data_IF_019736594332
#
_entry.id   IF_019736594332
#
_cell.length_a   1.000
_cell.length_b   1.000
_cell.length_c   1.000
_cell.angle_alpha   90.00
_cell.angle_beta   90.00
_cell.angle_gamma   90.00
#
_symmetry.space_group_name_H-M   'P 1'
#
loop_
_entity.id
_entity.type
_entity.pdbx_description
1 polymer ?
#
# COMPACT_ATOMS: atom_id res chain seq x y z
N UNK A 1 -34.61 7.63 32.77
CA UNK A 1 -33.89 8.85 32.85
C UNK A 1 -32.81 8.03 33.17
N UNK A 2 -31.24 7.85 32.52
CA UNK A 2 -31.58 8.24 31.06
C UNK A 2 -29.96 7.71 30.85
N UNK A 3 -29.73 6.79 30.10
CA UNK A 3 -28.08 5.99 29.33
C UNK A 3 -28.51 6.49 27.98
N UNK A 4 -27.19 7.40 27.70
CA UNK A 4 -27.03 7.19 26.30
C UNK A 4 -27.19 5.89 25.25
N UNK A 5 -28.04 6.17 24.15
CA UNK A 5 -28.10 5.20 23.01
C UNK A 5 -27.15 6.18 22.49
N UNK A 6 -25.63 5.88 22.39
CA UNK A 6 -24.76 6.67 21.57
C UNK A 6 -23.80 5.52 21.20
N UNK A 7 -24.09 4.11 20.67
CA UNK A 7 -23.52 2.55 20.14
C UNK A 7 -23.75 2.48 18.82
N UNK A 8 -24.70 3.05 18.04
CA UNK A 8 -25.32 2.27 17.09
C UNK A 8 -25.43 3.08 16.01
N UNK A 9 -24.40 3.53 15.06
CA UNK A 9 -24.00 4.13 14.03
C UNK A 9 -22.79 4.53 13.19
N UNK A 10 -22.17 3.09 12.87
CA UNK A 10 -21.33 3.12 11.70
C UNK A 10 -21.86 1.94 10.69
N UNK A 11 -22.68 3.11 10.05
CA UNK A 11 -23.70 2.70 8.66
C UNK A 11 -22.46 2.52 8.22
N UNK A 12 -21.37 1.70 7.49
CA UNK A 12 -20.63 1.68 6.23
C UNK A 12 -21.62 2.23 5.31
N UNK A 13 -21.63 3.42 4.74
CA UNK A 13 -22.02 4.37 3.33
C UNK A 13 -21.31 3.52 2.18
N UNK A 14 -21.86 2.24 2.27
CA UNK A 14 -21.53 1.79 0.27
C UNK A 14 -22.33 2.79 -0.65
N UNK A 15 -22.06 3.35 -1.98
CA UNK A 15 -22.10 3.83 -2.42
C UNK A 15 -23.06 2.98 -3.27
N UNK A 16 -24.00 3.73 -3.87
CA UNK A 16 -25.00 2.58 -5.32
C UNK A 16 -24.45 1.76 -5.79
N UNK A 17 -23.53 1.51 -6.30
CA UNK A 17 -22.79 0.40 -7.02
C UNK A 17 -22.14 -0.67 -5.81
N UNK A 18 -21.62 -0.40 -4.26
CA UNK A 18 -20.46 -1.26 -3.45
C UNK A 18 -19.29 -1.28 -3.99
N UNK A 19 -18.84 -0.14 -4.75
CA UNK A 19 -17.38 -0.43 -5.16
C UNK A 19 -16.27 0.21 -4.49
N UNK A 20 -17.20 1.06 -4.15
CA UNK A 20 -15.90 2.72 -3.57
C UNK A 20 -16.67 2.57 -1.83
N UNK A 21 -15.87 2.02 -0.75
CA UNK A 21 -15.35 2.26 0.88
C UNK A 21 -14.61 3.57 0.55
N UNK A 22 -14.90 4.44 1.96
CA UNK A 22 -14.05 5.49 2.54
C UNK A 22 -14.56 5.67 3.86
N UNK A 23 -13.42 6.52 4.86
CA UNK A 23 -13.49 7.12 5.90
C UNK A 23 -13.20 8.44 5.84
N UNK A 24 -14.48 8.96 5.80
CA UNK A 24 -13.90 10.83 5.46
C UNK A 24 -13.48 11.19 6.85
N UNK A 25 -13.35 11.13 7.59
CA UNK A 25 -12.01 11.55 8.57
C UNK A 25 -11.84 10.79 9.50
N UNK A 26 -11.44 10.55 10.35
CA UNK A 26 -10.71 9.47 12.25
C UNK A 26 -9.50 10.31 12.75
N UNK A 27 -9.08 9.83 13.70
CA UNK A 27 -8.11 10.25 14.55
C UNK A 27 -7.25 9.56 14.52
N UNK A 28 -6.06 9.59 15.14
CA UNK A 28 -4.83 8.89 15.33
C UNK A 28 -3.98 9.60 16.26
N UNK A 29 -2.49 9.39 16.50
CA UNK A 29 -1.14 9.27 17.42
C UNK A 29 -1.11 11.69 17.41
N UNK A 30 -1.42 11.71 15.90
CA UNK A 30 -0.54 12.78 15.88
C UNK A 30 -1.58 13.58 15.01
N UNK A 31 -2.84 13.32 14.93
CA UNK A 31 -3.82 14.29 13.73
C UNK A 31 -4.78 13.53 13.63
N UNK A 32 -5.41 13.77 12.23
CA UNK A 32 -6.07 13.78 11.69
C UNK A 32 -6.20 12.58 10.37
N UNK A 33 -6.67 12.00 9.94
CA UNK A 33 -6.74 11.32 8.64
C UNK A 33 -7.92 11.17 8.26
N UNK A 34 -7.85 10.79 6.46
CA UNK A 34 -8.97 10.52 5.67
C UNK A 34 -8.27 9.08 4.47
N UNK A 35 -9.25 8.37 4.51
CA UNK A 35 -8.71 6.75 3.78
C UNK A 35 -10.38 6.70 2.59
N UNK A 36 -9.66 6.29 1.76
CA UNK A 36 -10.57 5.49 0.53
C UNK A 36 -9.67 4.14 -0.49
N UNK A 37 -11.27 3.78 -0.61
CA UNK A 37 -10.65 2.61 -1.98
C UNK A 37 -11.83 2.25 -2.65
N UNK A 38 -11.49 2.85 -4.33
CA UNK A 38 -12.20 1.87 -5.02
C UNK A 38 -11.79 0.74 -5.55
N UNK A 39 -12.71 -0.17 -5.89
CA UNK A 39 -12.20 -1.37 -6.75
C UNK A 39 -12.81 -1.30 -8.06
N UNK A 40 -11.81 -1.56 -9.13
CA UNK A 40 -11.65 -1.49 -10.25
C UNK A 40 -11.31 -3.07 -10.78
N UNK A 41 -10.41 -4.15 -10.36
CA UNK A 41 -10.26 -5.45 -10.26
C UNK A 41 -11.69 -6.18 -10.34
N UNK A 42 -12.24 -7.41 -11.25
CA UNK A 42 -12.96 -8.28 -10.51
C UNK A 42 -12.94 -8.82 -8.95
N UNK A 43 -11.67 -9.30 -8.40
CA UNK A 43 -11.54 -9.12 -6.98
C UNK A 43 -10.59 -7.58 -6.54
N UNK A 44 -10.70 -6.60 -5.49
CA UNK A 44 -10.43 -5.65 -4.73
C UNK A 44 -8.81 -6.58 -4.50
N UNK A 45 -8.09 -6.33 -5.06
CA UNK A 45 -6.62 -6.56 -4.96
C UNK A 45 -6.30 -5.44 -3.83
N UNK A 46 -6.47 -4.40 -4.18
CA UNK A 46 -5.55 -3.62 -3.08
C UNK A 46 -6.05 -3.75 -1.62
N UNK A 47 -5.22 -3.62 -0.25
CA UNK A 47 -5.53 -3.50 0.93
C UNK A 47 -4.93 -1.99 1.43
N UNK A 48 -5.70 -1.79 2.29
CA UNK A 48 -4.82 -0.51 3.29
C UNK A 48 -5.06 -0.58 4.85
N UNK A 49 -4.18 -0.19 6.13
CA UNK A 49 -4.83 0.00 7.11
C UNK A 49 -4.03 1.37 7.46
N UNK A 50 -4.95 1.61 8.84
CA UNK A 50 -4.60 2.31 9.80
C UNK A 50 -4.19 1.85 11.00
N UNK A 51 -2.91 2.23 11.78
CA UNK A 51 -3.02 1.52 13.11
C UNK A 51 -2.06 2.90 14.25
N UNK A 52 -2.88 2.99 15.18
CA UNK A 52 -2.51 3.93 15.80
C UNK A 52 -2.41 3.38 17.68
N UNK A 53 -1.64 3.76 18.14
CA UNK A 53 -1.61 3.65 19.66
C UNK A 53 -0.59 2.72 19.86
N UNK A 54 0.05 1.92 20.05
CA UNK A 54 1.14 1.15 20.96
C UNK A 54 2.00 0.25 19.75
N UNK A 55 3.04 0.22 18.96
CA UNK A 55 3.45 0.13 18.38
C UNK A 55 4.43 -1.13 18.79
N UNK A 56 4.05 -1.82 19.87
CA UNK A 56 4.64 -2.53 20.24
C UNK A 56 3.84 -4.12 21.35
N UNK A 57 4.15 -5.24 21.67
CA UNK A 57 3.49 -5.72 22.66
C UNK A 57 3.96 -5.86 23.92
N UNK A 58 4.67 -4.82 24.42
CA UNK A 58 4.94 -4.27 25.53
C UNK A 58 4.10 -2.74 25.84
N UNK A 59 3.37 -2.59 26.99
CA UNK A 59 2.74 -1.55 27.63
C UNK A 59 3.72 -0.42 27.35
N UNK A 60 4.88 -0.36 27.72
CA UNK A 60 6.18 0.71 27.65
C UNK A 60 6.54 0.90 26.23
N UNK A 61 6.52 -0.13 25.43
CA UNK A 61 6.82 0.41 23.79
C UNK A 61 6.37 2.09 23.34
N UNK A 62 7.44 2.12 21.72
CA UNK A 62 6.97 2.97 21.15
C UNK A 62 5.48 2.86 20.93
N UNK A 63 4.95 4.64 21.27
CA UNK A 63 3.89 4.79 20.55
C UNK A 63 3.78 5.88 19.13
N UNK A 64 2.91 5.65 18.57
CA UNK A 64 2.67 6.18 17.33
C UNK A 64 1.50 5.76 16.64
N UNK A 65 1.88 6.62 14.96
CA UNK A 65 0.86 5.88 13.86
C UNK A 65 1.27 5.12 12.84
N UNK A 66 1.40 3.74 12.89
CA UNK A 66 1.12 2.90 11.43
C UNK A 66 0.57 2.99 10.38
N UNK A 67 1.08 3.31 9.06
CA UNK A 67 -0.05 3.60 7.76
C UNK A 67 0.35 2.19 6.76
N UNK A 68 -0.48 1.51 6.37
CA UNK A 68 0.23 0.71 4.98
C UNK A 68 -0.83 0.44 3.77
N UNK A 69 -0.58 0.80 2.69
CA UNK A 69 -1.07 0.61 1.38
C UNK A 69 -0.32 -0.46 0.48
N UNK A 70 -1.12 -1.51 0.40
CA UNK A 70 -0.97 -3.01 -0.46
C UNK A 70 -1.53 -3.15 -1.60
N UNK A 71 -0.90 -2.77 -2.98
CA UNK A 71 -1.26 -2.85 -3.93
C UNK A 71 -1.07 -4.48 -4.35
N UNK A 72 -2.01 -5.04 -4.63
CA UNK A 72 -2.18 -6.33 -5.22
C UNK A 72 -2.11 -7.37 -6.32
N UNK A 73 -1.21 -7.85 -6.75
CA UNK A 73 -1.85 -8.32 -8.26
C UNK A 73 -1.61 -9.63 -8.40
N UNK A 74 -2.19 -10.16 -9.41
CA UNK A 74 -2.46 -11.74 -9.89
C UNK A 74 -3.21 -12.49 -8.82
N UNK A 75 -4.30 -11.32 -7.63
CA UNK A 75 -4.86 -12.03 -6.86
C UNK A 75 -4.69 -11.41 -5.47
N UNK A 76 -6.09 -11.22 -4.66
CA UNK A 76 -5.57 -10.63 -3.55
C UNK A 76 -4.96 -11.18 -2.04
N UNK A 77 -4.93 -12.59 -2.50
CA UNK A 77 -3.98 -13.58 -1.13
C UNK A 77 -3.19 -12.81 -0.38
N UNK A 78 -2.06 -12.33 -1.75
CA UNK A 78 -0.88 -11.77 -0.92
C UNK A 78 -0.99 -10.50 0.21
N UNK A 79 -1.41 -9.30 -0.67
CA UNK A 79 -1.84 -7.87 0.12
C UNK A 79 -2.73 -8.26 0.97
N UNK A 80 -3.76 -9.30 1.37
CA UNK A 80 -4.22 -9.63 2.22
C UNK A 80 -3.30 -10.56 3.44
N UNK A 81 -2.89 -11.12 3.01
CA UNK A 81 -1.39 -11.63 4.14
C UNK A 81 -0.66 -10.46 4.74
N UNK A 82 -0.51 -9.35 3.48
CA UNK A 82 0.73 -8.77 4.54
C UNK A 82 0.07 -7.64 5.43
N UNK A 83 -1.45 -7.03 5.15
CA UNK A 83 -2.75 -6.92 5.87
C UNK A 83 -2.56 -7.30 7.22
N UNK A 84 -2.89 -8.53 7.29
CA UNK A 84 -3.00 -9.63 8.21
C UNK A 84 -1.36 -9.81 9.36
N UNK A 85 -0.69 -9.59 8.74
CA UNK A 85 0.51 -10.18 9.49
C UNK A 85 1.63 -9.22 9.94
N UNK A 86 2.46 -7.95 8.66
CA UNK A 86 3.11 -7.12 8.71
C UNK A 86 3.19 -6.08 10.26
N UNK A 87 2.20 -5.70 10.35
CA UNK A 87 2.16 -5.36 11.57
C UNK A 87 2.31 -5.91 12.62
N UNK A 88 1.62 -6.66 12.95
CA UNK A 88 2.36 -7.68 13.85
C UNK A 88 3.51 -8.40 14.26
N UNK A 89 4.11 -8.45 12.96
CA UNK A 89 5.80 -9.21 13.02
C UNK A 89 6.43 -7.76 13.32
N UNK A 90 5.90 -5.89 12.89
CA UNK A 90 6.87 -4.80 13.53
C UNK A 90 6.40 -4.83 14.89
N UNK A 91 5.38 -5.12 15.62
CA UNK A 91 5.11 -4.99 16.75
C UNK A 91 6.10 -5.56 17.85
N UNK A 92 6.33 -7.20 17.03
CA UNK A 92 6.91 -8.04 17.72
C UNK A 92 8.55 -7.79 17.90
N UNK A 93 9.06 -6.99 16.34
CA UNK A 93 10.01 -7.00 16.58
C UNK A 93 10.31 -5.39 17.30
N UNK A 94 9.68 -4.46 16.96
CA UNK A 94 9.99 -3.28 18.19
C UNK A 94 10.03 -3.83 19.82
N UNK A 95 9.08 -4.79 20.60
CA UNK A 95 9.04 -4.94 21.17
C UNK A 95 10.57 -5.58 21.88
N UNK A 96 11.15 -6.29 20.68
CA UNK A 96 12.33 -7.34 21.19
C UNK A 96 13.21 -5.92 21.19
N UNK A 97 13.53 -5.15 20.13
CA UNK A 97 14.66 -4.22 19.94
C UNK A 97 14.39 -2.77 20.95
N UNK A 98 12.81 -2.52 21.63
CA UNK A 98 12.91 -1.93 22.74
C UNK A 98 12.43 -0.34 22.18
N UNK A 99 12.54 -0.49 20.30
CA UNK A 99 12.19 0.81 19.49
C UNK A 99 11.53 0.65 18.57
N UNK A 100 11.31 1.47 17.87
CA UNK A 100 10.75 1.59 16.31
C UNK A 100 12.56 2.38 15.52
N UNK A 101 12.90 1.13 14.37
CA UNK A 101 13.90 1.86 13.93
C UNK A 101 13.40 0.98 12.30
N UNK A 102 14.85 1.23 11.22
CA UNK A 102 14.80 0.81 10.42
C UNK A 102 14.90 -1.01 9.88
N UNK A 103 15.68 -1.37 11.68
CA UNK A 103 15.81 -2.76 11.11
C UNK A 103 15.15 -3.98 12.00
N UNK A 104 13.60 -3.21 13.14
CA UNK A 104 12.58 -3.35 12.88
C UNK A 104 11.83 -3.62 11.97
N UNK A 105 11.91 -2.44 10.89
CA UNK A 105 11.20 -2.58 9.36
C UNK A 105 11.07 -3.31 8.79
N UNK A 106 12.85 -3.60 8.64
CA UNK A 106 13.41 -4.38 8.23
C UNK A 106 12.42 -6.08 7.81
N UNK A 107 12.98 -6.41 9.13
CA UNK A 107 13.07 -7.48 10.11
C UNK A 107 11.24 -8.03 9.68
N UNK A 108 10.47 -7.10 9.89
CA UNK A 108 9.15 -7.20 9.75
C UNK A 108 8.94 -7.09 8.22
N UNK A 109 8.93 -6.79 7.52
CA UNK A 109 9.02 -7.03 6.21
C UNK A 109 9.61 -8.75 5.30
N UNK A 110 10.89 -8.96 5.76
CA UNK A 110 11.36 -10.32 5.90
C UNK A 110 10.45 -11.27 6.85
N UNK A 111 10.28 -10.96 7.86
CA UNK A 111 9.10 -12.57 8.18
C UNK A 111 7.97 -12.21 7.78
N UNK A 112 7.34 -11.24 7.02
CA UNK A 112 6.01 -11.21 6.20
C UNK A 112 6.20 -12.21 5.04
N UNK A 113 7.21 -11.67 4.24
CA UNK A 113 7.51 -12.25 2.59
C UNK A 113 7.85 -14.26 3.35
N UNK A 114 8.61 -14.30 4.00
CA UNK A 114 8.99 -15.43 4.60
C UNK A 114 7.52 -16.72 5.32
N UNK A 115 6.84 -15.65 5.89
CA UNK A 115 5.30 -16.10 5.68
C UNK A 115 4.44 -16.19 4.77
N UNK A 116 4.60 -15.95 3.42
CA UNK A 116 4.10 -16.17 2.12
C UNK A 116 4.93 -17.09 1.19
N UNK A 117 6.32 -16.80 1.61
CA UNK A 117 6.47 -18.28 1.36
C UNK A 117 6.17 -19.44 1.76
N UNK A 118 6.20 -19.55 2.89
CA UNK A 118 5.62 -20.50 3.72
C UNK A 118 4.41 -21.45 3.59
N UNK A 119 3.20 -20.30 3.25
CA UNK A 119 1.78 -20.64 2.12
C UNK A 119 2.22 -21.01 0.69
N UNK A 120 2.80 -20.59 0.09
CA UNK A 120 2.91 -20.89 -1.48
C UNK A 120 3.63 -22.76 -1.07
N UNK A 121 4.85 -22.60 -0.37
CA UNK A 121 5.03 -24.05 -0.19
C UNK A 121 4.34 -24.58 0.30
N UNK A 122 3.36 -24.72 1.48
CA UNK A 122 2.11 -25.30 1.67
C UNK A 122 1.22 -25.80 0.62
N UNK A 123 0.75 -24.72 -0.35
CA UNK A 123 -0.02 -25.20 -0.83
C UNK A 123 0.33 -25.09 -2.25
N UNK A 124 1.22 -25.37 -2.97
CA UNK A 124 1.89 -25.42 -3.74
C UNK A 124 1.24 -26.30 -5.34
N UNK A 125 0.87 -27.68 -4.25
CA UNK A 125 0.56 -28.91 -5.26
C UNK A 125 -0.66 -28.62 -5.50
N UNK A 126 -1.62 -28.15 -4.71
CA UNK A 126 -3.12 -28.38 -4.85
C UNK A 126 -3.48 -26.83 -5.77
N UNK A 127 -2.31 -25.39 -5.54
CA UNK A 127 -2.97 -24.28 -6.05
C UNK A 127 -1.71 -23.36 -6.38
N UNK A 128 -0.89 -24.11 -7.22
CA UNK A 128 0.41 -23.53 -7.97
C UNK A 128 0.29 -22.13 -8.19
N UNK A 129 -0.80 -21.50 -8.78
CA UNK A 129 -1.12 -20.21 -9.47
C UNK A 129 -1.03 -18.96 -7.82
N UNK A 130 -0.51 -19.54 -6.37
CA UNK A 130 0.02 -18.56 -5.46
C UNK A 130 1.12 -18.21 -5.84
N UNK A 131 1.85 -18.72 -6.52
CA UNK A 131 3.00 -18.29 -6.27
C UNK A 131 3.79 -17.26 -7.44
N UNK A 132 2.58 -17.06 -8.07
CA UNK A 132 2.51 -15.81 -9.23
C UNK A 132 1.49 -14.42 -8.30
N UNK A 133 1.13 -15.00 -7.20
CA UNK A 133 0.32 -13.74 -6.46
C UNK A 133 1.53 -12.51 -5.56
N UNK A 134 1.25 -11.22 -6.23
CA UNK A 134 2.04 -10.46 -5.25
C UNK A 134 1.69 -9.41 -4.95
N UNK A 135 2.59 -8.49 -4.14
CA UNK A 135 1.98 -7.07 -3.18
C UNK A 135 3.33 -6.17 -3.24
N UNK A 136 2.66 -4.85 -4.27
CA UNK A 136 3.64 -4.04 -3.06
C UNK A 136 3.36 -3.56 -1.99
N UNK A 137 4.39 -3.13 -1.68
CA UNK A 137 4.05 -2.75 -0.20
C UNK A 137 4.98 -1.40 0.65
N UNK A 138 3.52 -0.32 0.63
CA UNK A 138 4.06 0.69 1.19
C UNK A 138 3.76 1.18 2.49
N UNK A 139 4.96 1.63 3.17
CA UNK A 139 4.19 1.39 5.24
C UNK A 139 5.12 2.80 5.36
N UNK A 140 4.59 3.86 5.94
CA UNK A 140 4.68 5.17 6.96
C UNK A 140 4.39 4.48 8.50
N UNK A 141 5.37 5.03 9.09
CA UNK A 141 5.77 5.03 10.61
C UNK A 141 6.23 6.55 10.81
N UNK A 142 5.21 6.87 12.03
CA UNK A 142 5.06 7.72 12.41
C UNK A 142 5.48 7.86 13.90
N UNK A 143 6.63 7.86 14.89
CA UNK A 143 7.12 7.30 16.19
C UNK A 143 8.12 8.23 16.57
N UNK A 144 8.36 9.06 18.03
CA UNK A 144 8.59 9.76 18.41
C UNK A 144 9.37 11.08 17.56
N UNK A 145 7.90 11.64 17.04
CA UNK A 145 8.57 12.97 15.68
C UNK A 145 9.48 12.29 14.80
N UNK A 146 10.17 11.09 14.13
CA UNK A 146 10.57 10.39 13.22
C UNK A 146 9.45 9.59 12.34
N UNK A 147 9.56 10.17 10.76
CA UNK A 147 8.82 9.60 10.10
C UNK A 147 10.04 8.61 9.12
N UNK A 148 9.47 6.76 9.08
CA UNK A 148 9.90 5.96 8.14
C UNK A 148 8.73 5.39 7.01
N UNK A 149 9.95 5.71 5.84
CA UNK A 149 8.89 5.21 4.90
C UNK A 149 9.58 4.24 4.41
N UNK A 150 8.84 3.09 4.47
CA UNK A 150 9.07 1.70 3.52
C UNK A 150 8.43 1.37 2.86
N UNK A 151 9.27 1.61 1.02
CA UNK A 151 8.35 0.80 0.03
C UNK A 151 8.76 -0.63 -0.97
N UNK A 152 7.91 -0.69 -1.25
CA UNK A 152 8.36 -2.43 -2.45
C UNK A 152 7.43 -1.95 -3.62
N UNK A 153 7.57 -2.00 -4.40
CA UNK A 153 7.10 -1.42 -5.73
C UNK A 153 7.14 -0.10 -6.25
N UNK A 154 5.85 0.11 -6.50
CA UNK A 154 5.40 1.79 -6.98
C UNK A 154 4.09 2.02 -6.93
N UNK A 155 3.34 1.47 -5.79
CA UNK A 155 2.90 2.69 -4.32
C UNK A 155 3.70 3.63 -4.07
N UNK A 156 3.56 4.81 -3.25
CA UNK A 156 3.90 6.41 -3.30
C UNK A 156 3.78 6.87 -2.41
N UNK A 157 4.51 7.33 -1.32
CA UNK A 157 3.96 8.13 -0.35
C UNK A 157 4.20 9.88 -0.98
N UNK A 158 4.00 11.25 -0.55
CA UNK A 158 3.92 11.82 -0.50
C UNK A 158 3.58 13.03 0.25
N UNK A 159 4.67 13.88 0.62
CA UNK A 159 4.49 14.94 1.89
C UNK A 159 4.31 16.56 0.60
N UNK A 160 3.08 16.95 2.02
CA UNK A 160 2.76 18.21 1.95
C UNK A 160 3.41 19.19 2.49
N UNK A 161 4.27 20.19 2.41
CA UNK A 161 5.29 21.03 2.93
C UNK A 161 4.94 22.04 2.64
N UNK A 162 4.67 23.13 3.70
CA UNK A 162 4.71 24.74 3.67
C UNK A 162 5.96 25.10 3.24
N UNK A 163 6.25 25.89 2.20
CA UNK A 163 7.47 26.68 1.70
C UNK A 163 7.13 27.91 2.93
N UNK A 164 8.23 28.33 3.89
CA UNK A 164 7.69 29.17 5.29
C UNK A 164 7.93 31.12 4.12
N UNK A 165 8.76 31.05 3.07
CA UNK A 165 8.47 32.20 2.93
C UNK A 165 7.34 32.33 1.49
N UNK A 166 6.83 32.02 1.29
CA UNK A 166 5.69 31.96 0.49
C UNK A 166 4.24 31.43 1.19
N UNK A 167 4.33 30.66 1.86
CA UNK A 167 2.95 30.52 2.40
C UNK A 167 2.48 28.92 1.27
N UNK A 168 2.87 28.50 0.28
CA UNK A 168 2.77 27.60 -0.69
C UNK A 168 3.37 26.38 0.15
N UNK A 169 2.14 25.12 -0.63
CA UNK A 169 2.15 24.08 -0.19
C UNK A 169 3.15 22.87 -1.09
N UNK A 170 4.25 22.75 -0.94
CA UNK A 170 4.85 22.08 -2.14
C UNK A 170 5.16 20.17 -1.75
N UNK A 171 5.21 19.61 -3.03
CA UNK A 171 4.85 18.13 -3.20
C UNK A 171 6.27 17.64 -2.67
N UNK A 172 6.84 16.35 -1.53
CA UNK A 172 7.79 16.15 -1.73
C UNK A 172 7.69 14.93 -1.63
N UNK A 173 7.94 14.10 -2.81
CA UNK A 173 8.05 12.49 -2.98
C UNK A 173 9.48 12.11 -1.70
N UNK A 174 8.77 10.80 -1.04
CA UNK A 174 9.37 10.26 0.30
C UNK A 174 9.61 8.86 -0.11
N UNK A 175 9.60 8.52 -0.78
CA UNK A 175 9.42 7.10 -1.34
C UNK A 175 9.85 6.49 -2.96
N UNK A 176 11.12 5.90 -2.36
CA UNK A 176 12.08 5.52 -3.77
C UNK A 176 10.04 4.33 -4.32
N UNK A 177 10.35 4.75 -6.30
CA UNK A 177 9.50 3.45 -6.81
C UNK A 177 10.47 2.48 -7.19
N UNK A 178 9.90 1.18 -7.57
CA UNK A 178 10.69 0.16 -8.33
C UNK A 178 9.94 -0.39 -9.41
N UNK A 179 9.40 0.58 -10.65
CA UNK A 179 9.22 0.18 -11.33
C UNK A 179 9.96 0.32 -12.59
N UNK A 180 10.01 -0.72 -13.79
CA UNK A 180 10.14 -1.17 -14.68
C UNK A 180 10.57 0.46 -15.58
N UNK A 181 9.32 0.80 -15.87
CA UNK A 181 9.34 2.22 -16.55
C UNK A 181 10.52 3.23 -16.32
N UNK A 182 10.64 3.10 -15.03
CA UNK A 182 11.95 4.54 -14.42
C UNK A 182 13.19 3.81 -15.42
N UNK A 183 14.07 4.49 -15.63
CA UNK A 183 15.48 3.87 -16.27
C UNK A 183 16.05 3.70 -14.97
N UNK A 184 16.63 4.36 -13.97
CA UNK A 184 17.18 3.83 -13.00
C UNK A 184 17.12 2.13 -12.14
N UNK A 185 15.61 2.18 -11.90
CA UNK A 185 15.08 0.61 -11.89
C UNK A 185 15.92 0.14 -13.40
N UNK A 186 15.39 -0.13 -14.19
CA UNK A 186 16.40 -0.94 -15.45
C UNK A 186 17.81 -1.08 -15.06
N UNK A 187 18.73 -0.05 -14.97
CA UNK A 187 19.99 0.38 -14.76
C UNK A 187 20.19 -0.94 -13.67
N UNK A 188 19.69 -0.51 -12.57
CA UNK A 188 19.76 -1.69 -11.56
C UNK A 188 19.14 -3.10 -11.53
N UNK A 189 18.37 -3.53 -12.45
CA UNK A 189 17.80 -4.85 -13.29
C UNK A 189 19.44 -5.32 -13.81
N UNK A 190 19.45 -4.49 -14.80
CA UNK A 190 21.12 -5.14 -15.30
C UNK A 190 22.21 -4.79 -14.99
N UNK A 191 22.44 -4.36 -13.68
CA UNK A 191 23.40 -4.18 -12.96
C UNK A 191 23.64 -5.65 -12.45
N UNK A 192 22.56 -5.88 -11.85
CA UNK A 192 22.33 -6.97 -10.70
C UNK A 192 22.19 -8.35 -11.33
N UNK A 193 22.00 -8.82 -12.97
CA UNK A 193 21.41 -9.32 -13.61
C UNK A 193 22.63 -9.56 -15.21
N UNK A 194 23.93 -9.50 -14.99
CA UNK A 194 24.85 -9.09 -16.11
C UNK A 194 24.56 -10.07 -17.53
N UNK A 195 24.54 -11.50 -17.07
CA UNK A 195 24.39 -12.18 -18.17
C UNK A 195 23.38 -12.79 -18.77
N UNK A 196 21.45 -11.64 -17.75
CA UNK A 196 20.62 -11.86 -18.76
C UNK A 196 19.96 -10.85 -19.52
N UNK A 197 20.25 -10.74 -21.06
CA UNK A 197 19.56 -10.02 -21.36
C UNK A 197 18.68 -9.49 -21.83
N UNK A 198 17.63 -10.32 -21.05
CA UNK A 198 16.13 -10.15 -21.46
C UNK A 198 16.09 -10.05 -19.88
N UNK A 199 16.62 -9.28 -18.63
CA UNK A 199 15.87 -9.04 -17.56
C UNK A 199 14.80 -7.89 -17.20
N UNK A 200 15.41 -7.11 -18.26
CA UNK A 200 14.28 -6.38 -18.75
C UNK A 200 13.61 -6.22 -19.76
N UNK A 201 12.53 -6.22 -20.25
CA UNK A 201 11.83 -6.48 -22.13
C UNK A 201 11.05 -5.13 -22.01
N UNK A 202 11.04 -4.21 -23.60
CA UNK A 202 9.79 -3.81 -23.36
C UNK A 202 8.76 -4.38 -24.45
N UNK A 203 7.18 -4.89 -23.68
CA UNK A 203 6.65 -5.32 -24.16
C UNK A 203 5.10 -4.60 -24.01
N UNK A 204 4.75 -4.23 -25.64
CA UNK A 204 3.32 -3.44 -25.77
C UNK A 204 3.53 -1.90 -25.61
N UNK A 205 4.86 -1.57 -25.78
CA UNK A 205 5.20 -0.35 -25.31
C UNK A 205 5.46 -0.06 -23.63
N UNK A 206 5.20 -0.92 -22.79
CA UNK A 206 5.30 -1.45 -21.73
C UNK A 206 6.63 -2.19 -20.98
N UNK A 207 7.28 -1.31 -20.50
CA UNK A 207 8.99 -2.05 -19.67
C UNK A 207 8.68 -3.22 -18.33
N UNK A 208 9.34 -4.52 -18.93
CA UNK A 208 8.31 -5.18 -17.66
C UNK A 208 9.88 -6.40 -17.39
N UNK A 209 10.13 -6.68 -16.41
CA UNK A 209 10.91 -7.65 -16.10
C UNK A 209 10.44 -9.04 -16.63
N UNK A 210 11.50 -9.31 -17.36
CA UNK A 210 11.28 -10.77 -17.43
C UNK A 210 10.47 -11.09 -19.28
N UNK A 211 9.60 -9.85 -18.98
CA UNK A 211 8.40 -9.14 -19.68
C UNK A 211 7.30 -10.23 -19.70
N UNK A 212 7.23 -10.13 -17.71
CA UNK A 212 5.93 -10.60 -16.84
C UNK A 212 5.29 -9.60 -16.12
N UNK A 213 6.14 -8.70 -15.15
CA UNK A 213 5.86 -7.71 -14.50
C UNK A 213 6.35 -6.36 -14.64
N UNK A 214 5.82 -5.36 -14.48
CA UNK A 214 6.19 -4.04 -14.09
C UNK A 214 7.23 -3.96 -13.15
N UNK A 215 6.40 -4.44 -11.58
CA UNK A 215 7.47 -4.20 -10.49
C UNK A 215 9.30 -4.64 -10.32
N UNK A 216 9.69 -4.56 -9.73
CA UNK A 216 11.20 -5.19 -9.61
C UNK A 216 11.43 -5.62 -8.13
N UNK A 217 10.66 -5.35 -7.46
CA UNK A 217 10.58 -5.35 -5.93
C UNK A 217 8.85 -6.01 -5.34
N UNK A 218 8.86 -6.56 -4.87
CA UNK A 218 6.92 -7.01 -4.31
C UNK A 218 7.70 -7.97 -3.16
N UNK A 219 6.29 -8.14 -2.06
CA UNK A 219 5.75 -9.10 -1.38
C UNK A 219 5.23 -10.24 -2.13
N UNK A 220 5.71 -11.56 -2.31
CA UNK A 220 5.07 -12.85 -2.97
C UNK A 220 5.62 -12.69 -4.75
N UNK A 221 5.28 -13.15 -5.40
CA UNK A 221 5.44 -13.60 -6.68
C UNK A 221 6.88 -14.63 -6.58
N UNK A 222 6.72 -15.46 -5.78
CA UNK A 222 7.42 -16.15 -5.24
C UNK A 222 8.46 -16.71 -6.46
N UNK A 223 7.30 -17.39 -7.36
CA UNK A 223 7.89 -17.95 -8.80
C UNK A 223 9.25 -16.90 -9.74
N UNK A 224 9.44 -15.64 -9.13
CA UNK A 224 10.49 -14.86 -10.03
C UNK A 224 11.69 -14.99 -8.53
N UNK A 225 11.07 -15.34 -7.57
CA UNK A 225 12.43 -15.45 -5.93
C UNK A 225 13.04 -16.34 -5.93
N UNK A 226 12.32 -17.87 -6.37
CA UNK A 226 12.99 -19.18 -6.04
C UNK A 226 12.71 -19.62 -7.32
N UNK A 227 13.76 -20.62 -7.81
CA UNK A 227 13.51 -21.43 -8.84
C UNK A 227 12.84 -22.50 -8.66
N UNK A 228 12.63 -22.86 -7.71
CA UNK A 228 11.54 -24.37 -7.06
C UNK A 228 9.92 -23.97 -7.13
N UNK A 229 9.51 -23.14 -7.71
CA UNK A 229 8.34 -22.37 -7.86
C UNK A 229 8.48 -21.95 -9.12
N UNK A 230 9.15 -22.25 -9.97
CA UNK A 230 9.40 -21.44 -11.61
C UNK A 230 9.07 -22.96 -12.39
N UNK A 231 8.41 -23.86 -12.08
CA UNK A 231 8.28 -24.93 -12.91
C UNK A 231 7.13 -25.59 -12.86
N UNK A 232 6.83 -26.96 -13.55
CA UNK A 232 5.26 -27.26 -13.26
C UNK A 232 4.88 -27.78 -11.59
N UNK A 233 3.74 -27.56 -11.26
CA UNK A 233 2.88 -27.55 -12.29
C UNK A 233 2.54 -26.03 -12.12
N UNK A 234 2.80 -24.80 -12.12
CA UNK A 234 3.00 -23.52 -12.67
C UNK A 234 2.64 -23.05 -14.04
N UNK A 235 1.42 -22.70 -14.21
CA UNK A 235 1.21 -22.66 -15.80
C UNK A 235 2.39 -21.85 -17.19
N UNK A 236 2.65 -22.65 -18.02
CA UNK A 236 3.27 -22.19 -18.68
C UNK A 236 3.53 -20.54 -19.14
N UNK A 237 2.54 -19.40 -18.75
CA UNK A 237 2.51 -18.31 -19.01
C UNK A 237 3.29 -17.44 -17.94
N UNK A 238 3.70 -18.09 -16.82
CA UNK A 238 4.66 -17.60 -15.82
C UNK A 238 6.12 -18.37 -15.49
N UNK A 239 5.85 -19.47 -16.31
CA UNK A 239 7.47 -19.95 -15.90
C UNK A 239 8.50 -19.81 -17.61
N UNK A 240 9.76 -19.12 -16.79
CA UNK A 240 10.88 -18.75 -17.79
C UNK A 240 11.57 -19.83 -18.60
N UNK A 241 12.04 -19.36 -19.56
CA UNK A 241 12.54 -20.76 -20.47
C UNK A 241 13.84 -20.92 -19.78
N UNK A 242 14.82 -19.97 -18.94
CA UNK A 242 16.30 -20.81 -18.01
C UNK A 242 15.37 -20.72 -16.73
N UNK A 243 16.27 -21.28 -16.24
CA UNK A 243 16.63 -21.67 -14.79
C UNK A 243 16.77 -20.31 -13.90
N UNK A 244 16.06 -20.17 -13.03
CA UNK A 244 16.83 -19.23 -12.02
C UNK A 244 17.90 -19.70 -11.53
N UNK A 245 19.19 -18.30 -11.84
CA UNK A 245 19.97 -18.95 -10.86
C UNK A 245 20.57 -17.74 -9.85
N UNK A 246 19.90 -16.35 -9.96
CA UNK A 246 19.40 -15.32 -9.41
C UNK A 246 18.52 -14.82 -9.14
N UNK A 247 17.67 -14.55 -7.64
CA UNK A 247 16.35 -14.26 -7.98
C UNK A 247 15.79 -12.74 -8.53
N UNK A 248 15.42 -12.42 -9.43
CA UNK A 248 14.82 -11.87 -10.19
C UNK A 248 14.42 -10.30 -9.95
N UNK A 249 13.37 -10.60 -8.66
CA UNK A 249 12.47 -10.00 -7.61
C UNK A 249 13.26 -9.75 -6.28
N UNK A 250 12.93 -8.86 -5.50
CA UNK A 250 13.79 -9.14 -4.22
C UNK A 250 12.64 -8.47 -3.06
N UNK A 251 12.38 -8.60 -1.98
CA UNK A 251 11.21 -8.10 -1.03
C UNK A 251 11.97 -7.45 0.04
N UNK A 252 12.90 -6.79 -0.13
CA UNK A 252 13.81 -6.14 0.82
C UNK A 252 13.02 -4.30 0.54
N UNK A 253 12.58 -3.36 0.85
CA UNK A 253 11.85 -2.55 0.92
C UNK A 253 13.32 -1.23 0.95
N UNK A 254 13.29 -0.36 0.06
CA UNK A 254 13.75 0.83 0.81
C UNK A 254 13.22 1.56 1.80
N UNK A 255 14.38 2.14 2.76
CA UNK A 255 13.67 2.84 3.92
C UNK A 255 14.25 4.46 3.41
N UNK A 256 13.22 4.94 3.82
CA UNK A 256 13.59 6.61 4.43
C UNK A 256 13.29 7.18 5.48
N UNK A 257 13.98 7.79 6.34
CA UNK A 257 13.90 8.16 7.33
C UNK A 257 13.81 9.80 7.45
N UNK A 258 13.07 10.34 8.14
CA UNK A 258 13.16 12.20 8.22
C UNK A 258 12.75 12.28 9.63
N UNK A 259 13.18 13.42 9.70
CA UNK A 259 12.66 13.95 11.48
C UNK A 259 11.77 14.62 10.85
N UNK A 260 9.94 15.46 11.57
CA UNK A 260 9.52 15.68 10.88
C UNK A 260 9.38 17.29 11.29
N UNK A 261 9.08 17.93 10.45
CA UNK A 261 9.15 19.56 10.68
C UNK A 261 7.92 20.04 11.04
N UNK A 262 7.84 21.43 11.75
CA UNK A 262 6.44 22.14 11.90
C UNK A 262 5.67 22.23 10.55
N UNK A 263 6.56 22.10 9.47
CA UNK A 263 6.59 22.76 7.92
C UNK A 263 5.55 21.67 7.05
N UNK A 264 5.50 20.18 7.72
CA UNK A 264 4.97 19.10 7.21
C UNK A 264 3.86 19.20 7.61
N UNK A 265 2.67 19.39 6.60
CA UNK A 265 1.69 19.33 6.87
C UNK A 265 0.42 18.46 7.51
N UNK A 266 0.69 17.24 5.42
CA UNK A 266 0.04 16.08 5.67
C UNK A 266 1.09 14.86 4.89
N UNK A 267 0.79 13.72 4.51
CA UNK A 267 1.05 12.55 3.57
C UNK A 267 0.08 12.00 3.09
N UNK A 268 -0.12 11.80 2.06
CA UNK A 268 -0.43 11.42 1.23
C UNK A 268 0.01 9.60 0.65
N UNK A 269 -0.18 8.46 1.27
CA UNK A 269 -0.37 7.30 1.09
C UNK A 269 -1.27 7.06 -0.11
N UNK A 270 -0.11 6.32 -1.43
CA UNK A 270 -1.82 5.64 -2.51
C UNK A 270 -0.91 4.34 -3.17
N UNK A 271 -1.75 3.84 -3.77
CA UNK A 271 -1.62 2.89 -4.27
C UNK A 271 -1.16 3.48 -6.34
N UNK A 272 -0.22 2.70 -7.06
CA UNK A 272 -0.17 3.47 -8.22
C UNK A 272 -1.37 3.71 -9.22
N UNK A 273 -2.48 3.47 -8.70
CA UNK A 273 -3.99 3.19 -9.28
C UNK A 273 -4.36 4.99 -9.20
N UNK A 274 -3.57 5.59 -7.93
CA UNK A 274 -3.78 6.93 -8.04
C UNK A 274 -2.78 7.80 -8.66
N UNK A 275 -1.20 7.14 -8.68
CA UNK A 275 -0.27 8.19 -9.38
C UNK A 275 -0.06 7.96 -10.93
N UNK A 276 -0.91 7.17 -11.67
CA UNK A 276 -1.11 7.12 -12.72
C UNK A 276 -1.91 8.27 -13.43
N UNK A 277 -2.85 8.80 -12.41
CA UNK A 277 -3.70 10.02 -12.86
C UNK A 277 -3.44 11.13 -12.46
N UNK A 278 -2.92 11.47 -11.21
CA UNK A 278 -2.12 12.63 -10.59
C UNK A 278 -0.90 12.71 -10.61
N UNK A 279 -0.34 13.98 -10.83
CA UNK A 279 0.98 14.26 -10.20
C UNK A 279 1.07 14.04 -9.04
N UNK A 280 2.27 14.51 -8.32
CA UNK A 280 2.31 14.78 -6.39
C UNK A 280 1.83 16.23 -5.93
N UNK A 281 1.88 17.08 -7.23
CA UNK A 281 1.83 18.73 -7.31
C UNK A 281 0.13 18.64 -7.20
N UNK A 282 -0.50 18.17 -7.89
CA UNK A 282 -1.98 18.11 -8.14
C UNK A 282 -2.94 17.49 -6.99
N UNK A 283 -1.86 16.21 -6.72
CA UNK A 283 -2.73 15.29 -5.50
C UNK A 283 -2.31 16.63 -3.55
N UNK A 284 -1.29 17.32 -3.92
CA UNK A 284 -1.35 18.40 -2.50
C UNK A 284 -2.14 19.14 -2.74
N UNK A 285 -2.34 19.70 -3.94
CA UNK A 285 -3.01 21.19 -4.11
C UNK A 285 -4.78 20.89 -4.13
N UNK A 286 -4.82 19.34 -4.09
CA UNK A 286 -6.54 19.28 -3.89
C UNK A 286 -6.35 18.72 -2.65
N UNK A 287 -5.71 18.29 -1.52
CA UNK A 287 -5.64 17.83 -0.54
C UNK A 287 -5.87 19.64 0.14
N UNK A 288 -4.60 20.54 -0.02
CA UNK A 288 -4.51 21.83 0.78
C UNK A 288 -5.76 22.68 0.57
N UNK A 289 -6.24 22.99 -0.58
CA UNK A 289 -7.09 23.48 -1.30
C UNK A 289 -8.69 23.04 -1.05
N UNK A 290 -8.96 22.56 0.00
CA UNK A 290 -10.36 21.67 0.53
C UNK A 290 -9.98 21.14 1.95
N UNK A 291 -11.34 21.07 2.60
CA UNK A 291 -11.90 20.84 4.01
C UNK A 291 -10.93 19.64 3.98
N UNK A 292 -9.98 19.19 4.98
CA UNK A 292 -9.63 18.01 5.47
C UNK A 292 -10.29 16.85 5.38
N UNK A 293 -11.91 17.00 6.01
CA UNK A 293 -12.57 15.57 5.97
C UNK A 293 -13.38 15.52 4.05
N UNK A 294 -12.95 14.47 4.09
CA UNK A 294 -12.78 13.25 2.69
C UNK A 294 -11.70 13.79 1.47
N UNK A 295 -10.92 14.25 1.89
CA UNK A 295 -9.64 14.43 1.14
C UNK A 295 -9.29 12.79 0.50
N UNK A 296 -8.92 11.68 0.86
CA UNK A 296 -9.08 10.68 -0.09
C UNK A 296 -9.91 10.04 -0.35
N UNK A 297 -11.44 10.23 -0.67
CA UNK A 297 -12.00 10.72 -1.61
C UNK A 297 -12.15 11.13 -2.32
N UNK A 298 -11.90 12.91 -2.33
CA UNK A 298 -11.65 13.65 -3.71
C UNK A 298 -10.71 13.25 -4.39
N UNK A 299 -9.27 12.71 -3.84
CA UNK A 299 -8.18 12.64 -4.44
C UNK A 299 -8.77 11.18 -5.43
N UNK A 300 -9.21 10.13 -4.92
CA UNK A 300 -9.95 9.33 -5.91
C UNK A 300 -10.84 9.54 -7.07
N UNK A 301 -11.73 10.28 -6.40
CA UNK A 301 -13.06 10.90 -7.85
C UNK A 301 -11.84 12.03 -8.26
N UNK A 302 -10.72 12.46 -8.26
CA UNK A 302 -10.09 13.56 -9.36
C UNK A 302 -9.47 12.60 -9.66
N UNK A 303 -8.81 11.35 -9.68
CA UNK A 303 -8.25 10.22 -10.25
C UNK A 303 -9.21 9.25 -11.42
N UNK A 304 -10.40 9.14 -11.06
CA UNK A 304 -11.67 8.54 -11.85
C UNK A 304 -11.81 9.84 -12.64
N UNK A 305 -11.74 10.61 -12.14
CA UNK A 305 -12.78 11.56 -13.72
C UNK A 305 -11.12 12.29 -14.73
N UNK A 306 -9.65 12.09 -14.56
CA UNK A 306 -9.12 12.09 -15.85
C UNK A 306 -8.68 10.55 -16.15
N UNK A 307 -9.01 8.84 -15.52
CA UNK A 307 -9.17 7.99 -15.79
C UNK A 307 -10.42 8.10 -17.00
N UNK A 308 -10.95 8.86 -16.45
CA UNK A 308 -12.30 8.66 -17.87
C UNK A 308 -12.49 9.76 -19.00
N UNK A 309 -11.05 10.71 -18.63
CA UNK A 309 -11.15 12.17 -19.89
C UNK A 309 -10.02 11.22 -20.57
N UNK A 310 -9.14 10.62 -19.90
CA UNK A 310 -7.83 9.74 -21.06
C UNK A 310 -9.00 8.83 -21.98
N UNK A 311 -10.07 8.36 -21.46
CA UNK A 311 -10.82 7.82 -22.23
C UNK A 311 -12.03 8.12 -23.29
N UNK A 312 -12.10 9.96 -22.95
CA UNK A 312 -13.02 10.35 -23.53
C UNK A 312 -14.39 9.98 -23.44
N UNK A 313 -14.85 9.65 -22.14
CA UNK A 313 -15.73 9.27 -21.43
C UNK A 313 -16.30 10.26 -20.09
N UNK A 314 -17.58 10.30 -19.48
CA UNK A 314 -18.40 10.85 -18.39
C UNK A 314 -17.90 10.23 -17.44
N UNK A 315 -17.54 10.82 -16.07
CA UNK A 315 -17.15 9.92 -15.13
C UNK A 315 -18.57 9.47 -14.43
N UNK A 316 -19.84 9.83 -14.96
CA UNK A 316 -21.42 9.23 -14.75
C UNK A 316 -20.83 7.99 -15.25
N UNK A 317 -20.48 7.74 -16.73
CA UNK A 317 -20.31 6.25 -17.46
C UNK A 317 -20.05 5.45 -16.85
N UNK A 318 -18.02 5.96 -16.43
CA UNK A 318 -16.93 5.31 -15.89
C UNK A 318 -17.82 4.26 -14.55
N UNK A 319 -18.42 5.50 -13.64
CA UNK A 319 -19.40 4.63 -12.55
C UNK A 319 -20.72 4.02 -12.57
N UNK A 320 -20.68 3.84 -14.02
CA UNK A 320 -21.79 2.26 -13.98
C UNK A 320 -21.07 1.03 -14.78
N UNK A 321 -19.93 1.19 -15.04
CA UNK A 321 -19.01 -0.08 -15.22
C UNK A 321 -18.81 -1.02 -14.23
N UNK A 322 -19.24 -2.19 -14.33
CA UNK A 322 -19.09 -3.41 -13.12
C UNK A 322 -17.48 -3.79 -13.01
N UNK A 323 -17.68 -3.96 -11.76
CA UNK A 323 -16.13 -4.38 -11.79
C UNK A 323 -15.24 -5.76 -12.40
N UNK A 324 -14.20 -5.70 -13.01
CA UNK A 324 -13.21 -6.40 -13.45
C UNK A 324 -13.35 -6.12 -15.46
N UNK A 325 -14.46 -5.35 -15.58
CA UNK A 325 -14.48 -4.45 -16.94
C UNK A 325 -13.95 -3.11 -16.49
N UNK A 326 -13.84 -2.58 -15.47
CA UNK A 326 -13.63 -0.99 -15.24
C UNK A 326 -12.20 -0.91 -14.87
N UNK A 327 -11.43 -2.22 -14.63
CA UNK A 327 -10.05 -2.68 -14.39
C UNK A 327 -9.33 -1.45 -16.26
N UNK A 328 -9.68 -1.94 -17.51
CA UNK A 328 -9.48 -1.33 -18.44
C UNK A 328 -9.52 0.02 -18.30
N UNK A 329 -9.87 0.94 -17.64
CA UNK A 329 -9.79 2.02 -17.28
C UNK A 329 -8.89 2.83 -16.37
N UNK A 330 -9.01 2.15 -15.35
CA UNK A 330 -8.45 2.11 -14.03
C UNK A 330 -8.06 1.22 -13.44
N UNK A 331 -7.38 1.30 -12.47
CA UNK A 331 -6.64 0.12 -11.23
C UNK A 331 -7.66 0.27 -10.14
N UNK A 332 -7.43 -0.53 -9.22
CA UNK A 332 -7.74 -0.33 -7.77
C UNK A 332 -7.10 1.02 -7.43
N UNK A 333 -7.71 1.79 -6.33
CA UNK A 333 -6.87 2.91 -6.35
C UNK A 333 -7.45 2.79 -4.60
N UNK A 334 -6.12 2.85 -3.79
CA UNK A 334 -5.86 3.28 -2.46
C UNK A 334 -5.47 4.23 -2.03
N UNK A 335 -6.01 5.10 -0.98
CA UNK A 335 -5.34 6.34 -0.53
C UNK A 335 -6.11 6.53 0.81
N UNK A 336 -4.50 7.05 1.27
CA UNK A 336 -4.43 7.23 2.98
C UNK A 336 -4.10 8.91 3.25
N UNK A 337 -4.71 9.98 3.87
CA UNK A 337 -3.84 11.15 3.55
C UNK A 337 -4.16 11.41 5.70
N UNK A 338 -2.50 11.28 6.08
CA UNK A 338 -2.56 11.72 7.22
C UNK A 338 -1.95 13.02 7.35
N UNK A 339 -3.09 13.82 8.07
CA UNK A 339 -2.33 15.14 8.68
C UNK A 339 -1.75 14.95 9.99
N UNK A 340 -0.63 16.22 9.77
CA UNK A 340 0.32 16.01 10.55
C UNK A 340 -0.02 17.25 11.84
N UNK A 341 -0.70 17.39 13.17
CA UNK A 341 -0.81 18.28 14.04
C UNK A 341 1.19 18.28 14.48
N UNK A 342 1.75 19.75 14.52
CA UNK A 342 2.70 20.14 15.19
C UNK A 342 3.50 20.15 16.13
N UNK A 343 2.48 20.40 17.41
CA UNK A 343 2.54 20.30 18.20
C UNK A 343 2.00 19.06 18.99
N UNK A 344 1.21 17.94 18.11
CA UNK A 344 1.69 16.63 18.96
C UNK A 344 2.74 16.23 18.28
N UNK A 345 3.01 16.53 17.64
CA UNK A 345 4.47 15.67 16.87
C UNK A 345 5.77 15.65 17.69
N UNK A 346 5.73 16.87 18.32
CA UNK A 346 6.46 17.67 19.34
C UNK A 346 6.34 16.86 20.73
N UNK A 347 5.26 16.49 20.79
CA UNK A 347 5.14 15.92 22.16
C UNK A 347 4.77 14.25 22.17
N UNK A 348 5.15 13.43 21.35
CA UNK A 348 4.83 12.45 20.84
C UNK A 348 5.87 11.21 21.64
N UNK A 349 6.52 12.02 22.50
CA UNK A 349 7.67 10.90 22.77
C UNK A 349 7.34 9.98 24.12
N UNK A 350 6.04 10.23 24.94
CA UNK A 350 6.19 9.54 26.27
C UNK A 350 4.45 9.78 26.65
N UNK A 351 3.42 9.91 25.40
CA UNK A 351 2.03 10.43 26.33
C UNK A 351 1.22 8.74 25.44
N UNK A 352 0.40 8.34 26.22
CA UNK A 352 -0.50 7.60 25.46
C UNK A 352 -1.22 7.91 24.77
N UNK A 353 -1.29 7.87 23.74
CA UNK A 353 -2.73 8.15 22.57
C UNK A 353 -3.76 6.77 23.05
N UNK A 354 -4.97 7.40 21.86
CA UNK A 354 -5.95 6.76 21.18
C UNK A 354 -5.65 5.46 20.64
N UNK A 355 -5.94 4.37 20.68
CA UNK A 355 -6.04 3.16 20.07
C UNK A 355 -7.00 3.25 18.80
N UNK A 356 -6.59 3.19 17.58
CA UNK A 356 -7.15 2.86 16.48
C UNK A 356 -6.35 1.86 15.63
N UNK A 357 -7.54 0.84 15.22
CA UNK A 357 -7.27 -0.06 14.14
C UNK A 357 -8.11 0.10 13.12
N UNK A 358 -7.61 -0.09 11.77
CA UNK A 358 -8.61 0.20 10.74
C UNK A 358 -8.40 -0.14 9.72
N UNK A 359 -8.81 -0.91 9.04
CA UNK A 359 -9.03 -1.71 7.60
C UNK A 359 -9.84 -1.02 6.45
N UNK A 360 -9.19 -0.55 4.91
CA UNK A 360 -9.87 -0.46 3.96
C UNK A 360 -10.18 -1.58 3.54
N UNK A 361 -11.53 -0.67 2.89
CA UNK A 361 -12.39 -2.45 1.50
C UNK A 361 -12.98 -3.05 2.40
N UNK A 362 -12.80 -3.10 3.60
CA UNK A 362 -14.42 -3.84 4.12
C UNK A 362 -14.25 -5.22 4.35
N UNK A 363 -13.45 -5.63 4.83
CA UNK A 363 -13.00 -7.61 5.06
C UNK A 363 -12.36 -7.49 6.60
N UNK A 364 -13.44 -7.44 7.15
CA UNK A 364 -13.33 -7.85 8.58
C UNK A 364 -13.90 -9.23 9.09
N UNK A 365 -12.87 -10.15 8.53
CA UNK A 365 -13.32 -11.41 8.66
C UNK A 365 -13.06 -11.25 9.77
N UNK A 366 -14.62 -11.78 10.55
CA UNK A 366 -14.60 -12.27 11.68
C UNK A 366 -13.66 -13.44 11.51
N UNK A 367 -13.64 -14.40 12.76
CA UNK A 367 -12.59 -15.36 12.72
C UNK A 367 -13.36 -16.73 12.29
N UNK A 368 -14.42 -17.07 11.69
CA UNK A 368 -15.52 -18.11 11.76
C UNK A 368 -15.93 -18.48 10.32
N UNK A 369 -15.92 -17.34 9.39
CA UNK A 369 -16.84 -17.41 8.10
C UNK A 369 -15.70 -18.13 7.03
N UNK A 370 -16.29 -19.47 7.12
CA UNK A 370 -15.45 -20.15 5.88
C UNK A 370 -16.03 -19.59 4.31
N UNK A 371 -15.20 -19.53 3.80
CA UNK A 371 -15.21 -19.33 2.34
C UNK A 371 -16.44 -19.96 1.68
N UNK A 372 -17.62 -19.25 0.90
CA UNK A 372 -18.91 -19.93 0.06
C UNK A 372 -17.96 -20.36 -1.15
N UNK A 373 -17.95 -21.79 -1.22
CA UNK A 373 -17.35 -22.59 -1.77
C UNK A 373 -17.79 -22.28 -3.52
N UNK A 374 -17.16 -22.51 -4.20
CA UNK A 374 -17.25 -22.91 -5.73
C UNK A 374 -17.73 -23.67 -6.23
N UNK A 375 -19.27 -23.96 -7.06
CA UNK A 375 -19.73 -24.58 -7.83
C UNK A 375 -19.48 -24.57 -9.17
#
# INVERSE_FOLDING_TARGET
MGASIEVLTAMLIFWRDGLLWYKDSGQHANGEFSMAVVQANNLLEDQSQMESGNLSLHEAGPYGTFVGVYDGHGGPETSRYVNDHLFQHLKRFASEQQSMSVDVIRKAFQATEDGVIAQVSKQWSMRPLIAAVGSCCLVGVICGGTLYIANLGDSRAVLGRVVKATGEVLSVQLSAEHNASIESVRQELRALHPDDPHIVVLKHNVWRVKGLIQVSRSIGDVYLKRAEFNREPLYAKFRLREPIKTPILNAEPSISVLQLQPQDQFIIFASDGLWEHLSNQEAVDIVQNHPRNGSARRLVKAALQEAAKKREMRYSDLKKIDRGVRRHFHDDITVVVVFLDSNLVSRASSTKCPSLSMRGGGVNLHPNSLAPGMA
#
